data_IF_882039606419
#
_entry.id   IF_882039606419
#
_cell.length_a   1.000
_cell.length_b   1.000
_cell.length_c   1.000
_cell.angle_alpha   90.00
_cell.angle_beta   90.00
_cell.angle_gamma   90.00
#
_symmetry.space_group_name_H-M   'P 1'
#
loop_
_entity.id
_entity.type
_entity.pdbx_description
1 polymer ?
2 non-polymer ?
3 water ?
#
# COMPACT_ATOMS: atom_id res chain seq x y z
N UNK A 3 -17.46 -11.46 -3.09
CA UNK A 3 -16.85 -10.84 -4.30
C UNK A 3 -15.34 -11.02 -4.25
N UNK A 4 -14.76 -11.54 -5.32
CA UNK A 4 -13.31 -11.75 -5.36
C UNK A 4 -12.65 -10.59 -6.11
N UNK A 5 -11.45 -10.20 -5.68
CA UNK A 5 -10.67 -9.19 -6.41
C UNK A 5 -9.42 -9.87 -6.96
N UNK A 6 -8.69 -10.57 -6.10
CA UNK A 6 -7.46 -11.28 -6.53
C UNK A 6 -7.74 -12.69 -7.01
N UNK A 7 -6.80 -13.28 -7.78
CA UNK A 7 -6.90 -14.71 -8.13
C UNK A 7 -7.10 -15.60 -6.90
N UNK A 8 -7.95 -16.62 -7.05
CA UNK A 8 -8.31 -17.53 -5.98
C UNK A 8 -7.17 -18.08 -5.14
N UNK A 9 -6.08 -18.47 -5.80
CA UNK A 9 -4.97 -19.02 -5.07
C UNK A 9 -4.25 -17.95 -4.20
N UNK A 10 -4.16 -16.70 -4.70
CA UNK A 10 -3.61 -15.58 -3.92
C UNK A 10 -4.48 -15.28 -2.71
N UNK A 11 -5.79 -15.19 -2.91
CA UNK A 11 -6.72 -15.07 -1.80
C UNK A 11 -6.59 -16.23 -0.78
N UNK A 12 -6.47 -17.47 -1.28
CA UNK A 12 -6.20 -18.66 -0.43
C UNK A 12 -4.94 -18.45 0.42
N UNK A 13 -3.87 -17.97 -0.21
CA UNK A 13 -2.60 -17.77 0.52
C UNK A 13 -2.76 -16.69 1.60
N UNK A 14 -3.39 -15.56 1.25
CA UNK A 14 -3.64 -14.50 2.20
C UNK A 14 -4.48 -15.02 3.38
N UNK A 15 -5.49 -15.84 3.05
CA UNK A 15 -6.37 -16.40 4.09
C UNK A 15 -5.55 -17.29 5.01
N UNK A 16 -4.62 -18.09 4.46
CA UNK A 16 -3.76 -18.98 5.25
C UNK A 16 -2.91 -18.17 6.24
N UNK A 17 -2.35 -17.06 5.76
CA UNK A 17 -1.51 -16.22 6.62
C UNK A 17 -2.34 -15.64 7.78
N UNK A 18 -3.51 -15.08 7.48
CA UNK A 18 -4.34 -14.48 8.53
C UNK A 18 -4.75 -15.59 9.52
N UNK A 19 -5.12 -16.74 8.98
CA UNK A 19 -5.61 -17.84 9.81
C UNK A 19 -4.51 -18.38 10.76
N UNK A 20 -3.30 -18.53 10.22
CA UNK A 20 -2.15 -19.05 10.97
C UNK A 20 -1.60 -18.04 11.97
N UNK A 21 -1.45 -16.78 11.53
CA UNK A 21 -0.73 -15.81 12.33
C UNK A 21 -1.60 -15.35 13.51
N UNK A 22 -2.91 -15.39 13.34
CA UNK A 22 -3.78 -14.86 14.42
C UNK A 22 -3.57 -15.62 15.76
N UNK A 23 -3.74 -16.97 15.78
CA UNK A 23 -3.53 -17.68 17.06
C UNK A 23 -2.09 -17.69 17.56
N UNK A 24 -1.16 -17.48 16.64
CA UNK A 24 0.24 -17.32 16.99
C UNK A 24 0.60 -15.92 17.53
N UNK A 25 -0.32 -14.97 17.39
CA UNK A 25 -0.12 -13.58 17.85
C UNK A 25 0.94 -12.86 17.03
N UNK A 26 1.05 -13.22 15.76
CA UNK A 26 2.08 -12.65 14.90
C UNK A 26 1.52 -11.58 13.96
N UNK A 27 2.36 -10.61 13.63
CA UNK A 27 1.95 -9.54 12.74
C UNK A 27 2.99 -9.37 11.63
N UNK A 28 2.53 -8.76 10.53
CA UNK A 28 3.35 -8.61 9.34
C UNK A 28 3.39 -7.14 8.90
N UNK A 29 4.49 -6.74 8.30
CA UNK A 29 4.55 -5.47 7.61
C UNK A 29 5.07 -5.70 6.21
N UNK A 30 4.73 -4.81 5.31
CA UNK A 30 5.09 -5.02 3.91
C UNK A 30 5.82 -3.80 3.44
N UNK A 31 6.74 -3.99 2.50
CA UNK A 31 7.48 -2.90 1.90
C UNK A 31 7.45 -3.15 0.40
N UNK A 32 6.84 -2.26 -0.37
CA UNK A 32 6.52 -2.61 -1.74
C UNK A 32 7.01 -1.56 -2.72
N UNK A 33 7.72 -2.02 -3.73
CA UNK A 33 8.08 -1.13 -4.80
C UNK A 33 7.11 -1.49 -5.97
N UNK A 34 7.48 -2.54 -6.71
CA UNK A 34 6.82 -2.90 -7.96
C UNK A 34 5.34 -3.30 -7.86
N UNK A 35 4.92 -3.88 -6.71
CA UNK A 35 3.50 -4.30 -6.51
C UNK A 35 2.61 -3.15 -6.06
N UNK A 36 3.21 -2.03 -5.71
CA UNK A 36 2.48 -0.76 -5.47
C UNK A 36 1.40 -0.76 -4.37
N UNK A 37 1.48 -1.72 -3.45
CA UNK A 37 0.48 -1.82 -2.37
C UNK A 37 -0.40 -3.06 -2.45
N UNK A 38 -0.31 -3.82 -3.57
CA UNK A 38 -1.16 -4.99 -3.76
C UNK A 38 -0.86 -6.14 -2.80
N UNK A 39 0.34 -6.16 -2.20
CA UNK A 39 0.60 -7.24 -1.23
C UNK A 39 -0.23 -6.97 0.05
N UNK A 40 -0.09 -5.75 0.61
CA UNK A 40 -0.98 -5.34 1.72
C UNK A 40 -2.44 -5.44 1.27
N UNK A 41 -2.72 -5.09 0.01
CA UNK A 41 -4.10 -5.16 -0.53
C UNK A 41 -4.66 -6.57 -0.43
N UNK A 42 -3.87 -7.54 -0.90
CA UNK A 42 -4.26 -8.94 -0.86
C UNK A 42 -4.48 -9.44 0.57
N UNK A 43 -3.57 -9.15 1.48
CA UNK A 43 -3.72 -9.57 2.88
C UNK A 43 -4.98 -8.98 3.53
N UNK A 44 -5.31 -7.73 3.16
CA UNK A 44 -6.41 -7.04 3.84
C UNK A 44 -7.75 -7.32 3.13
N UNK A 45 -7.75 -8.16 2.09
CA UNK A 45 -9.02 -8.72 1.57
C UNK A 45 -9.70 -9.68 2.59
N UNK A 46 -8.91 -10.21 3.51
CA UNK A 46 -9.36 -11.21 4.48
C UNK A 46 -9.96 -10.61 5.76
N UNK A 47 -11.20 -10.97 6.05
CA UNK A 47 -11.82 -10.54 7.30
C UNK A 47 -11.01 -11.10 8.46
N UNK A 48 -10.72 -10.24 9.43
CA UNK A 48 -9.80 -10.58 10.53
C UNK A 48 -8.36 -10.15 10.30
N UNK A 49 -8.06 -9.68 9.09
CA UNK A 49 -6.69 -9.23 8.79
C UNK A 49 -6.13 -8.09 9.67
N UNK A 50 -7.01 -7.31 10.28
CA UNK A 50 -6.62 -6.23 11.18
C UNK A 50 -5.82 -6.76 12.37
N UNK A 51 -6.00 -8.04 12.71
CA UNK A 51 -5.26 -8.63 13.82
C UNK A 51 -3.79 -8.86 13.47
N UNK A 52 -3.50 -8.91 12.17
CA UNK A 52 -2.21 -9.42 11.67
C UNK A 52 -1.42 -8.37 10.91
N UNK A 53 -2.09 -7.52 10.14
CA UNK A 53 -1.38 -6.59 9.30
C UNK A 53 -1.06 -5.32 10.09
N UNK A 54 0.21 -5.05 10.31
CA UNK A 54 0.60 -3.94 11.15
C UNK A 54 0.65 -2.65 10.34
N UNK A 55 1.52 -2.61 9.33
CA UNK A 55 1.58 -1.44 8.46
C UNK A 55 2.24 -1.80 7.16
N UNK A 56 2.16 -0.90 6.21
CA UNK A 56 2.72 -1.14 4.89
C UNK A 56 3.38 0.12 4.39
N UNK A 57 4.48 -0.06 3.64
CA UNK A 57 5.22 1.05 3.04
C UNK A 57 5.22 0.82 1.54
N UNK A 58 4.74 1.79 0.77
CA UNK A 58 4.85 1.66 -0.67
C UNK A 58 5.90 2.68 -1.07
N UNK A 59 7.09 2.16 -1.43
CA UNK A 59 8.26 3.01 -1.62
C UNK A 59 8.59 2.92 -3.11
N UNK A 60 7.75 3.62 -3.86
CA UNK A 60 7.69 3.52 -5.30
C UNK A 60 8.90 4.20 -5.90
N UNK A 61 9.42 5.22 -5.21
CA UNK A 61 10.66 5.92 -5.59
C UNK A 61 11.90 5.57 -4.76
N UNK A 62 13.06 5.89 -5.29
CA UNK A 62 14.30 5.78 -4.50
C UNK A 62 14.39 6.68 -3.24
N UNK A 63 13.86 7.90 -3.34
CA UNK A 63 13.68 8.78 -2.17
C UNK A 63 12.88 8.05 -1.07
N UNK A 64 11.75 7.47 -1.45
CA UNK A 64 10.92 6.76 -0.48
C UNK A 64 11.68 5.60 0.20
N UNK A 65 12.46 4.81 -0.57
CA UNK A 65 13.22 3.68 -0.02
C UNK A 65 14.19 4.17 1.06
N UNK A 66 14.89 5.26 0.73
CA UNK A 66 15.78 5.96 1.68
C UNK A 66 15.07 6.49 2.95
N UNK A 67 14.04 7.34 2.79
CA UNK A 67 13.31 8.00 3.91
C UNK A 67 12.50 7.05 4.78
N UNK A 68 11.68 6.24 4.13
CA UNK A 68 10.78 5.38 4.84
C UNK A 68 11.48 4.16 5.42
N UNK A 69 12.46 3.59 4.70
CA UNK A 69 13.01 2.30 5.10
C UNK A 69 14.49 2.29 5.52
N UNK A 70 15.18 3.41 5.29
CA UNK A 70 16.61 3.51 5.58
C UNK A 70 17.51 2.73 4.65
N UNK A 71 17.07 2.49 3.41
CA UNK A 71 17.91 1.85 2.42
C UNK A 71 19.05 2.83 2.08
N UNK A 72 20.28 2.33 2.02
CA UNK A 72 21.45 3.20 1.80
C UNK A 72 21.58 3.75 0.39
N UNK A 73 21.95 5.03 0.29
CA UNK A 73 22.27 5.66 -1.00
C UNK A 73 23.39 4.85 -1.69
N UNK A 74 24.23 4.26 -0.84
CA UNK A 74 25.37 3.44 -1.22
C UNK A 74 24.96 2.06 -1.79
N UNK A 75 23.89 1.49 -1.24
CA UNK A 75 23.33 0.26 -1.78
C UNK A 75 22.66 0.58 -3.12
N UNK A 76 22.01 1.73 -3.21
CA UNK A 76 21.16 2.05 -4.34
C UNK A 76 21.93 2.40 -5.61
N UNK A 77 23.01 3.17 -5.46
CA UNK A 77 23.84 3.53 -6.60
C UNK A 77 24.76 2.37 -7.01
N UNK A 78 25.17 1.53 -6.07
CA UNK A 78 26.06 0.40 -6.40
C UNK A 78 25.29 -0.80 -6.96
N UNK A 79 24.23 -1.22 -6.26
CA UNK A 79 23.50 -2.44 -6.64
C UNK A 79 22.21 -2.18 -7.43
N UNK A 80 21.67 -0.97 -7.33
CA UNK A 80 20.44 -0.60 -8.02
C UNK A 80 19.25 -0.80 -7.10
N UNK A 81 18.12 -0.19 -7.46
CA UNK A 81 16.86 -0.33 -6.71
C UNK A 81 16.38 -1.76 -6.81
N UNK A 82 16.58 -2.36 -7.98
CA UNK A 82 16.24 -3.78 -8.20
C UNK A 82 17.46 -4.67 -7.97
N UNK A 83 17.60 -5.15 -6.75
CA UNK A 83 18.76 -5.97 -6.36
C UNK A 83 18.46 -6.74 -5.08
N UNK A 84 19.20 -7.81 -4.86
CA UNK A 84 19.13 -8.58 -3.63
C UNK A 84 19.39 -7.65 -2.43
N UNK A 85 20.41 -6.79 -2.56
CA UNK A 85 20.81 -5.88 -1.48
C UNK A 85 19.73 -4.87 -1.08
N UNK A 86 19.09 -4.26 -2.08
CA UNK A 86 17.99 -3.32 -1.79
C UNK A 86 16.85 -4.09 -1.12
N UNK A 87 16.54 -5.29 -1.60
CA UNK A 87 15.44 -6.09 -1.02
C UNK A 87 15.68 -6.38 0.46
N UNK A 88 16.90 -6.86 0.75
CA UNK A 88 17.28 -7.11 2.14
C UNK A 88 17.17 -5.87 3.02
N UNK A 89 17.65 -4.72 2.56
CA UNK A 89 17.56 -3.48 3.36
C UNK A 89 16.12 -2.99 3.57
N UNK A 90 15.31 -3.09 2.51
CA UNK A 90 13.88 -2.81 2.62
C UNK A 90 13.21 -3.68 3.70
N UNK A 91 13.52 -4.98 3.70
CA UNK A 91 12.88 -5.93 4.61
C UNK A 91 13.28 -5.58 6.07
N UNK A 92 14.56 -5.30 6.24
CA UNK A 92 15.09 -4.91 7.53
C UNK A 92 14.44 -3.61 8.01
N UNK A 93 14.42 -2.60 7.15
CA UNK A 93 13.74 -1.33 7.45
C UNK A 93 12.26 -1.46 7.81
N UNK A 94 11.53 -2.28 7.04
CA UNK A 94 10.09 -2.42 7.27
C UNK A 94 9.82 -3.12 8.59
N UNK A 95 10.75 -3.98 8.98
CA UNK A 95 10.61 -4.77 10.17
C UNK A 95 10.85 -3.89 11.40
N UNK A 96 11.98 -3.18 11.41
CA UNK A 96 12.37 -2.41 12.60
C UNK A 96 11.79 -0.97 12.66
N UNK A 97 11.06 -0.57 11.61
CA UNK A 97 10.19 0.61 11.67
C UNK A 97 8.70 0.23 11.79
N UNK A 98 8.45 -0.92 12.43
CA UNK A 98 7.09 -1.39 12.66
C UNK A 98 7.04 -2.20 13.94
N UNK A 99 5.83 -2.67 14.29
CA UNK A 99 5.64 -3.55 15.41
C UNK A 99 5.46 -4.99 14.95
N UNK A 100 5.80 -5.29 13.69
CA UNK A 100 5.57 -6.63 13.15
C UNK A 100 6.63 -7.60 13.63
N UNK A 101 6.26 -8.88 13.64
CA UNK A 101 7.21 -9.96 13.76
C UNK A 101 7.95 -10.31 12.48
N UNK A 102 7.28 -10.15 11.32
CA UNK A 102 7.88 -10.47 10.01
C UNK A 102 7.66 -9.30 9.05
N UNK A 103 8.62 -9.08 8.14
CA UNK A 103 8.39 -8.11 7.05
C UNK A 103 8.68 -8.81 5.74
N UNK A 104 7.93 -8.44 4.71
CA UNK A 104 8.24 -8.90 3.36
C UNK A 104 8.47 -7.66 2.50
N UNK A 105 9.51 -7.71 1.66
CA UNK A 105 9.89 -6.59 0.81
C UNK A 105 10.06 -7.07 -0.64
N UNK A 106 9.59 -6.28 -1.59
CA UNK A 106 9.73 -6.64 -3.01
C UNK A 106 10.21 -5.45 -3.81
N UNK A 107 11.15 -5.70 -4.73
CA UNK A 107 11.62 -4.66 -5.63
C UNK A 107 11.86 -5.32 -7.00
N UNK A 108 11.20 -4.79 -8.02
CA UNK A 108 11.32 -5.44 -9.35
C UNK A 108 10.90 -4.55 -10.50
N UNK A 109 10.86 -5.17 -11.70
CA UNK A 109 10.52 -4.46 -12.92
C UNK A 109 9.25 -5.04 -13.51
N UNK A 110 8.13 -4.35 -13.30
CA UNK A 110 6.83 -4.86 -13.79
C UNK A 110 6.64 -4.57 -15.29
N UNK A 111 7.41 -3.62 -15.80
CA UNK A 111 7.29 -3.20 -17.19
C UNK A 111 6.00 -2.46 -17.45
N UNK A 112 5.74 -2.12 -18.72
CA UNK A 112 6.41 -2.53 -19.95
C UNK A 112 7.84 -1.96 -20.10
N UNK A 113 8.12 -0.81 -19.48
CA UNK A 113 9.42 -0.16 -19.66
C UNK A 113 10.46 -0.53 -18.62
N UNK A 114 11.74 -0.28 -18.94
CA UNK A 114 12.77 -0.24 -17.93
C UNK A 114 13.67 -1.48 -17.95
N UNK A 115 13.40 -2.39 -18.88
CA UNK A 115 14.12 -3.68 -18.96
C UNK A 115 15.48 -3.53 -19.67
N UNK A 116 16.46 -4.33 -19.23
CA UNK A 116 17.78 -4.43 -19.88
C UNK A 116 18.22 -5.90 -19.81
N UNK A 117 19.31 -6.23 -20.51
CA UNK A 117 19.78 -7.62 -20.51
C UNK A 117 20.03 -8.13 -19.09
N UNK A 118 20.67 -7.30 -18.28
CA UNK A 118 21.04 -7.66 -16.92
C UNK A 118 19.82 -7.64 -16.00
N UNK A 119 18.92 -6.68 -16.22
CA UNK A 119 17.74 -6.55 -15.36
C UNK A 119 16.48 -6.48 -16.25
N UNK A 120 16.01 -7.63 -16.73
CA UNK A 120 14.89 -7.62 -17.68
C UNK A 120 13.55 -7.36 -16.99
N UNK A 121 12.58 -6.93 -17.77
CA UNK A 121 11.19 -6.91 -17.30
C UNK A 121 10.87 -8.29 -16.71
N UNK A 122 10.22 -8.32 -15.54
CA UNK A 122 9.85 -9.57 -14.89
C UNK A 122 10.83 -10.04 -13.80
N UNK A 123 11.97 -9.38 -13.70
CA UNK A 123 12.94 -9.66 -12.64
C UNK A 123 12.45 -9.04 -11.35
N UNK A 124 12.34 -9.83 -10.29
CA UNK A 124 11.85 -9.30 -9.02
C UNK A 124 12.70 -9.92 -7.92
N UNK A 125 13.15 -9.09 -7.00
CA UNK A 125 13.87 -9.56 -5.81
C UNK A 125 12.89 -9.48 -4.63
N UNK A 126 12.76 -10.58 -3.90
CA UNK A 126 11.87 -10.63 -2.74
C UNK A 126 12.70 -11.05 -1.54
N UNK A 127 12.39 -10.43 -0.39
CA UNK A 127 13.09 -10.78 0.85
C UNK A 127 12.08 -10.75 1.99
N UNK A 128 12.18 -11.72 2.88
CA UNK A 128 11.41 -11.68 4.12
C UNK A 128 12.36 -11.76 5.31
N UNK A 129 12.08 -11.00 6.36
CA UNK A 129 12.93 -11.04 7.57
C UNK A 129 12.10 -11.21 8.85
N UNK A 130 12.66 -11.92 9.82
CA UNK A 130 12.02 -12.12 11.15
C UNK A 130 12.89 -11.45 12.20
N UNK A 131 12.28 -11.13 13.34
CA UNK A 131 12.97 -10.47 14.47
C UNK A 131 14.21 -11.23 14.98
N UNK A 132 14.19 -12.55 14.85
CA UNK A 132 15.32 -13.41 15.28
C UNK A 132 16.51 -13.37 14.31
N UNK A 133 16.38 -12.56 13.27
CA UNK A 133 17.44 -12.42 12.27
C UNK A 133 17.32 -13.31 11.03
N UNK A 134 16.47 -14.33 11.08
CA UNK A 134 16.28 -15.20 9.90
C UNK A 134 15.79 -14.40 8.67
N UNK A 135 16.50 -14.54 7.54
CA UNK A 135 16.13 -13.88 6.28
C UNK A 135 15.97 -14.91 5.17
N UNK A 136 14.93 -14.76 4.34
CA UNK A 136 14.81 -15.55 3.11
C UNK A 136 14.79 -14.59 1.93
N UNK A 137 15.51 -14.95 0.85
CA UNK A 137 15.49 -14.15 -0.39
C UNK A 137 15.28 -15.04 -1.62
N UNK A 138 14.46 -14.59 -2.55
CA UNK A 138 14.31 -15.28 -3.83
C UNK A 138 14.42 -14.27 -4.93
N UNK A 139 15.17 -14.60 -5.96
CA UNK A 139 15.18 -13.84 -7.19
C UNK A 139 14.26 -14.56 -8.15
N UNK A 140 13.25 -13.86 -8.63
CA UNK A 140 12.32 -14.40 -9.60
C UNK A 140 12.52 -13.72 -10.93
N UNK A 141 12.28 -14.50 -11.99
CA UNK A 141 12.30 -14.00 -13.37
C UNK A 141 11.02 -14.47 -14.02
N UNK A 142 9.98 -13.66 -13.92
CA UNK A 142 8.68 -14.08 -14.36
C UNK A 142 8.54 -13.96 -15.89
N UNK A 143 9.48 -13.24 -16.51
CA UNK A 143 9.41 -13.02 -17.96
C UNK A 143 8.66 -11.77 -18.35
N UNK A 144 8.66 -11.47 -19.64
CA UNK A 144 8.00 -10.27 -20.13
C UNK A 144 6.52 -10.62 -20.37
N UNK A 145 5.78 -10.84 -19.29
CA UNK A 145 4.42 -11.39 -19.39
C UNK A 145 3.26 -10.44 -19.13
N UNK A 146 3.58 -9.18 -18.86
CA UNK A 146 2.58 -8.13 -18.66
C UNK A 146 2.68 -7.53 -17.27
N UNK A 147 2.31 -6.26 -17.17
CA UNK A 147 2.51 -5.49 -15.93
C UNK A 147 1.67 -6.06 -14.75
N UNK A 148 0.35 -6.20 -14.94
CA UNK A 148 -0.52 -6.77 -13.93
C UNK A 148 -0.10 -8.22 -13.63
N UNK A 149 0.21 -8.99 -14.69
CA UNK A 149 0.68 -10.38 -14.53
C UNK A 149 1.92 -10.53 -13.62
N UNK A 150 2.93 -9.67 -13.83
CA UNK A 150 4.14 -9.67 -12.99
C UNK A 150 3.82 -9.24 -11.55
N UNK A 151 3.00 -8.21 -11.41
CA UNK A 151 2.59 -7.74 -10.08
C UNK A 151 1.86 -8.83 -9.30
N UNK A 152 0.93 -9.54 -9.96
CA UNK A 152 0.19 -10.58 -9.26
C UNK A 152 1.10 -11.77 -8.96
N UNK A 153 1.99 -12.11 -9.89
CA UNK A 153 2.97 -13.19 -9.69
C UNK A 153 3.84 -12.87 -8.47
N UNK A 154 4.21 -11.60 -8.35
CA UNK A 154 5.00 -11.14 -7.21
C UNK A 154 4.22 -11.27 -5.88
N UNK A 155 2.95 -10.86 -5.90
CA UNK A 155 2.09 -10.99 -4.70
C UNK A 155 2.06 -12.44 -4.25
N UNK A 156 1.81 -13.36 -5.21
CA UNK A 156 1.81 -14.78 -4.90
C UNK A 156 3.12 -15.22 -4.18
N UNK A 157 4.26 -14.95 -4.81
CA UNK A 157 5.53 -15.39 -4.23
C UNK A 157 5.76 -14.76 -2.85
N UNK A 158 5.43 -13.48 -2.70
CA UNK A 158 5.55 -12.74 -1.44
C UNK A 158 4.79 -13.48 -0.31
N UNK A 159 3.57 -13.88 -0.64
CA UNK A 159 2.71 -14.57 0.35
C UNK A 159 3.26 -15.97 0.67
N UNK A 160 3.72 -16.69 -0.34
CA UNK A 160 4.41 -17.98 -0.16
C UNK A 160 5.59 -17.87 0.81
N UNK A 161 6.39 -16.82 0.64
CA UNK A 161 7.54 -16.57 1.49
C UNK A 161 7.20 -16.23 2.94
N UNK A 162 6.16 -15.42 3.16
CA UNK A 162 5.69 -15.16 4.53
C UNK A 162 5.33 -16.47 5.24
N UNK A 163 4.60 -17.33 4.54
CA UNK A 163 4.25 -18.65 5.09
C UNK A 163 5.51 -19.43 5.44
N UNK A 164 6.47 -19.47 4.50
CA UNK A 164 7.72 -20.21 4.71
C UNK A 164 8.55 -19.68 5.88
N UNK A 165 8.62 -18.35 5.98
CA UNK A 165 9.35 -17.68 7.06
C UNK A 165 8.74 -18.03 8.40
N UNK A 166 7.40 -18.07 8.48
CA UNK A 166 6.74 -18.52 9.71
C UNK A 166 7.00 -19.99 10.08
N UNK A 167 6.94 -20.88 9.08
CA UNK A 167 7.23 -22.31 9.28
C UNK A 167 8.59 -22.48 9.92
N UNK A 168 9.56 -21.71 9.44
CA UNK A 168 10.92 -21.69 9.96
C UNK A 168 11.10 -21.07 11.36
N UNK A 169 10.01 -20.77 12.07
CA UNK A 169 10.11 -20.13 13.39
C UNK A 169 9.30 -20.81 14.48
N UNK B 3 -4.55 -8.48 -18.69
CA UNK B 3 -5.08 -8.63 -17.30
C UNK B 3 -5.27 -7.25 -16.69
N UNK B 4 -6.48 -6.94 -16.23
CA UNK B 4 -6.77 -5.70 -15.48
C UNK B 4 -7.41 -6.04 -14.14
N UNK B 5 -6.74 -5.73 -13.04
CA UNK B 5 -7.20 -6.15 -11.73
C UNK B 5 -8.46 -5.39 -11.26
N UNK B 6 -8.48 -4.09 -11.52
CA UNK B 6 -9.55 -3.24 -11.05
C UNK B 6 -10.63 -3.10 -12.12
N UNK B 7 -11.88 -2.78 -11.69
CA UNK B 7 -12.93 -2.53 -12.71
C UNK B 7 -12.62 -1.29 -13.55
N UNK B 8 -13.32 -1.15 -14.68
CA UNK B 8 -12.94 -0.18 -15.72
C UNK B 8 -13.02 1.28 -15.34
N UNK B 9 -13.94 1.64 -14.43
CA UNK B 9 -14.09 3.01 -13.97
C UNK B 9 -12.86 3.38 -13.17
N UNK B 10 -12.50 2.51 -12.22
CA UNK B 10 -11.29 2.74 -11.41
C UNK B 10 -10.04 2.82 -12.31
N UNK B 11 -9.91 1.88 -13.25
CA UNK B 11 -8.73 1.84 -14.11
C UNK B 11 -8.65 3.14 -14.97
N UNK B 12 -9.79 3.58 -15.47
CA UNK B 12 -9.81 4.83 -16.28
C UNK B 12 -9.48 6.07 -15.44
N UNK B 13 -9.99 6.13 -14.22
CA UNK B 13 -9.71 7.29 -13.35
C UNK B 13 -8.21 7.31 -13.03
N UNK B 14 -7.64 6.15 -12.70
CA UNK B 14 -6.18 6.04 -12.48
C UNK B 14 -5.41 6.52 -13.74
N UNK B 15 -5.85 6.06 -14.91
CA UNK B 15 -5.25 6.46 -16.18
C UNK B 15 -5.27 7.98 -16.34
N UNK B 16 -6.43 8.60 -16.03
CA UNK B 16 -6.59 10.07 -16.21
C UNK B 16 -5.63 10.83 -15.32
N UNK B 17 -5.49 10.34 -14.09
CA UNK B 17 -4.57 10.98 -13.16
C UNK B 17 -3.14 10.90 -13.66
N UNK B 18 -2.68 9.71 -14.04
CA UNK B 18 -1.28 9.60 -14.57
C UNK B 18 -1.12 10.49 -15.79
N UNK B 19 -2.11 10.46 -16.66
CA UNK B 19 -2.04 11.16 -17.96
C UNK B 19 -2.00 12.66 -17.71
N UNK B 20 -2.81 13.14 -16.77
CA UNK B 20 -2.88 14.55 -16.44
C UNK B 20 -1.69 15.05 -15.66
N UNK B 21 -1.28 14.26 -14.65
CA UNK B 21 -0.29 14.72 -13.71
C UNK B 21 1.12 14.74 -14.32
N UNK B 22 1.36 13.88 -15.30
CA UNK B 22 2.76 13.77 -15.82
C UNK B 22 3.20 15.11 -16.45
N UNK B 23 2.43 15.62 -17.45
CA UNK B 23 2.87 16.92 -18.06
C UNK B 23 2.86 18.11 -17.11
N UNK B 24 2.13 18.01 -16.00
CA UNK B 24 2.07 19.07 -15.03
C UNK B 24 3.20 18.98 -14.01
N UNK B 25 3.94 17.87 -14.05
CA UNK B 25 5.05 17.56 -13.11
C UNK B 25 4.55 17.32 -11.68
N UNK B 26 3.36 16.74 -11.57
CA UNK B 26 2.73 16.61 -10.26
C UNK B 26 2.86 15.15 -9.80
N UNK B 27 3.08 14.97 -8.50
CA UNK B 27 3.20 13.64 -7.89
C UNK B 27 2.16 13.49 -6.78
N UNK B 28 1.83 12.24 -6.46
CA UNK B 28 0.81 11.88 -5.49
C UNK B 28 1.37 10.92 -4.42
N UNK B 29 0.84 11.08 -3.21
CA UNK B 29 1.09 10.13 -2.14
C UNK B 29 -0.27 9.72 -1.59
N UNK B 30 -0.32 8.49 -1.05
CA UNK B 30 -1.59 8.00 -0.47
C UNK B 30 -1.37 7.58 0.97
N UNK B 31 -2.44 7.64 1.75
CA UNK B 31 -2.45 7.15 3.14
C UNK B 31 -3.74 6.36 3.30
N UNK B 32 -3.62 5.09 3.65
CA UNK B 32 -4.78 4.19 3.53
C UNK B 32 -5.03 3.44 4.82
N UNK B 33 -6.27 3.54 5.29
CA UNK B 33 -6.76 2.83 6.46
C UNK B 33 -8.20 2.33 6.22
N UNK B 34 -8.28 1.40 5.30
CA UNK B 34 -9.41 0.49 5.06
C UNK B 34 -9.21 -0.11 3.69
N UNK B 35 -8.50 0.62 2.81
CA UNK B 35 -8.25 0.15 1.44
C UNK B 35 -6.96 -0.67 1.36
N UNK B 36 -6.15 -0.64 2.42
CA UNK B 36 -5.01 -1.58 2.52
C UNK B 36 -3.95 -1.54 1.43
N UNK B 37 -3.83 -0.41 0.76
CA UNK B 37 -2.83 -0.29 -0.33
C UNK B 37 -3.41 -0.29 -1.71
N UNK B 38 -4.73 -0.57 -1.81
CA UNK B 38 -5.43 -0.63 -3.10
C UNK B 38 -5.49 0.70 -3.88
N UNK B 39 -5.40 1.85 -3.19
CA UNK B 39 -5.43 3.14 -3.92
C UNK B 39 -4.10 3.29 -4.65
N UNK B 40 -2.98 3.09 -3.92
CA UNK B 40 -1.66 3.03 -4.56
C UNK B 40 -1.62 1.92 -5.61
N UNK B 41 -2.26 0.79 -5.33
CA UNK B 41 -2.24 -0.35 -6.25
C UNK B 41 -2.91 0.05 -7.57
N UNK B 42 -4.04 0.69 -7.47
CA UNK B 42 -4.79 1.12 -8.67
C UNK B 42 -4.03 2.14 -9.50
N UNK B 43 -3.39 3.11 -8.84
CA UNK B 43 -2.63 4.13 -9.52
C UNK B 43 -1.44 3.49 -10.26
N UNK B 44 -0.80 2.50 -9.62
CA UNK B 44 0.42 1.89 -10.17
C UNK B 44 0.14 0.77 -11.17
N UNK B 45 -1.15 0.49 -11.42
CA UNK B 45 -1.51 -0.45 -12.49
C UNK B 45 -1.15 0.18 -13.82
N UNK B 46 -1.07 1.51 -13.84
CA UNK B 46 -0.92 2.25 -15.12
C UNK B 46 0.54 2.39 -15.54
N UNK B 47 0.86 1.99 -16.78
CA UNK B 47 2.25 2.19 -17.28
C UNK B 47 2.59 3.70 -17.26
N UNK B 48 3.75 4.04 -16.72
CA UNK B 48 4.16 5.46 -16.65
C UNK B 48 3.85 6.06 -15.28
N UNK B 49 3.17 5.29 -14.43
CA UNK B 49 2.79 5.75 -13.08
C UNK B 49 4.00 6.11 -12.22
N UNK B 50 5.18 5.54 -12.55
CA UNK B 50 6.43 5.91 -11.82
C UNK B 50 6.72 7.39 -11.91
N UNK B 51 6.24 8.05 -12.96
CA UNK B 51 6.47 9.49 -13.07
C UNK B 51 5.71 10.27 -11.97
N UNK B 52 4.65 9.67 -11.42
CA UNK B 52 3.62 10.38 -10.64
C UNK B 52 3.51 9.90 -9.20
N UNK B 53 3.54 8.59 -8.99
CA UNK B 53 3.36 8.02 -7.65
C UNK B 53 4.65 8.09 -6.83
N UNK B 54 4.61 8.82 -5.72
CA UNK B 54 5.81 8.99 -4.88
C UNK B 54 5.88 7.85 -3.87
N UNK B 55 4.93 7.84 -2.94
CA UNK B 55 4.92 6.82 -1.89
C UNK B 55 3.53 6.63 -1.32
N UNK B 56 3.35 5.53 -0.61
CA UNK B 56 2.09 5.29 0.07
C UNK B 56 2.32 4.76 1.47
N UNK B 57 1.40 5.10 2.37
CA UNK B 57 1.46 4.77 3.78
C UNK B 57 0.23 3.93 4.08
N UNK B 58 0.43 2.68 4.45
CA UNK B 58 -0.69 1.85 4.82
C UNK B 58 -0.72 1.71 6.35
N UNK B 59 -1.73 2.33 6.97
CA UNK B 59 -1.75 2.61 8.41
C UNK B 59 -3.08 2.18 9.04
N UNK B 60 -3.31 0.86 9.09
CA UNK B 60 -4.52 0.28 9.68
C UNK B 60 -4.59 0.60 11.15
N UNK B 61 -3.46 0.34 11.82
CA UNK B 61 -3.34 0.52 13.25
C UNK B 61 -3.27 2.00 13.57
N UNK B 62 -3.83 2.36 14.72
CA UNK B 62 -3.79 3.74 15.15
C UNK B 62 -2.39 4.16 15.52
N UNK B 63 -1.60 3.21 15.99
CA UNK B 63 -0.19 3.48 16.26
C UNK B 63 0.49 3.89 14.96
N UNK B 64 0.14 3.22 13.85
CA UNK B 64 0.75 3.53 12.56
C UNK B 64 0.32 4.90 12.07
N UNK B 65 -0.94 5.27 12.31
CA UNK B 65 -1.40 6.59 11.93
C UNK B 65 -0.60 7.64 12.66
N UNK B 66 -0.43 7.46 13.97
CA UNK B 66 0.38 8.43 14.73
C UNK B 66 1.87 8.44 14.29
N UNK B 67 2.48 7.26 14.27
CA UNK B 67 3.93 7.07 13.98
C UNK B 67 4.32 7.52 12.57
N UNK B 68 3.54 7.11 11.58
CA UNK B 68 3.93 7.33 10.18
C UNK B 68 3.42 8.66 9.66
N UNK B 69 2.27 9.13 10.15
CA UNK B 69 1.58 10.29 9.55
C UNK B 69 1.43 11.50 10.50
N UNK B 70 1.78 11.30 11.77
CA UNK B 70 1.67 12.39 12.77
C UNK B 70 0.27 12.68 13.27
N UNK B 71 -0.68 11.76 13.03
CA UNK B 71 -2.05 11.93 13.58
C UNK B 71 -1.97 12.07 15.12
N UNK B 72 -2.67 13.04 15.68
CA UNK B 72 -2.62 13.27 17.16
C UNK B 72 -3.26 12.14 17.94
N UNK B 73 -2.62 11.77 19.06
CA UNK B 73 -3.18 10.80 20.02
C UNK B 73 -4.57 11.26 20.51
N UNK B 74 -4.73 12.54 20.85
CA UNK B 74 -6.01 13.03 21.34
C UNK B 74 -7.07 13.08 20.22
N UNK B 75 -6.65 13.31 18.97
CA UNK B 75 -7.60 13.22 17.84
C UNK B 75 -8.22 11.82 17.79
N UNK B 76 -7.35 10.83 17.85
CA UNK B 76 -7.74 9.43 17.79
C UNK B 76 -8.61 9.02 18.97
N UNK B 77 -8.24 9.46 20.18
CA UNK B 77 -9.02 9.01 21.36
C UNK B 77 -10.37 9.73 21.48
N UNK B 78 -10.45 10.95 20.95
CA UNK B 78 -11.64 11.79 21.04
C UNK B 78 -12.60 11.56 19.87
N UNK B 79 -12.06 11.46 18.65
CA UNK B 79 -12.90 11.37 17.46
C UNK B 79 -12.90 10.01 16.78
N UNK B 80 -11.91 9.20 17.14
CA UNK B 80 -11.77 7.84 16.63
C UNK B 80 -10.97 7.86 15.34
N UNK B 81 -10.47 6.70 14.96
CA UNK B 81 -9.78 6.48 13.68
C UNK B 81 -10.65 6.88 12.51
N UNK B 82 -11.95 6.61 12.62
CA UNK B 82 -12.85 6.87 11.50
C UNK B 82 -13.61 8.17 11.75
N UNK B 83 -12.98 9.27 11.36
CA UNK B 83 -13.52 10.62 11.59
C UNK B 83 -12.97 11.58 10.54
N UNK B 84 -13.66 12.70 10.35
CA UNK B 84 -13.11 13.84 9.56
C UNK B 84 -11.75 14.31 10.07
N UNK B 85 -11.63 14.45 11.38
CA UNK B 85 -10.44 14.97 12.00
C UNK B 85 -9.22 14.09 11.69
N UNK B 86 -9.38 12.78 11.90
CA UNK B 86 -8.31 11.85 11.53
C UNK B 86 -7.96 11.91 10.06
N UNK B 87 -8.96 11.92 9.18
CA UNK B 87 -8.71 11.93 7.74
C UNK B 87 -7.88 13.17 7.33
N UNK B 88 -8.26 14.34 7.88
CA UNK B 88 -7.49 15.58 7.59
C UNK B 88 -6.03 15.51 8.01
N UNK B 89 -5.78 15.02 9.23
CA UNK B 89 -4.42 14.90 9.73
C UNK B 89 -3.65 13.86 8.94
N UNK B 90 -4.30 12.75 8.59
CA UNK B 90 -3.67 11.76 7.69
C UNK B 90 -3.23 12.38 6.38
N UNK B 91 -4.09 13.16 5.73
CA UNK B 91 -3.78 13.77 4.43
C UNK B 91 -2.65 14.79 4.57
N UNK B 92 -2.68 15.55 5.67
CA UNK B 92 -1.63 16.53 5.95
C UNK B 92 -0.27 15.82 6.12
N UNK B 93 -0.27 14.71 6.86
CA UNK B 93 0.96 13.96 7.09
C UNK B 93 1.52 13.32 5.83
N UNK B 94 0.63 12.66 5.06
CA UNK B 94 1.03 12.02 3.80
C UNK B 94 1.60 13.04 2.84
N UNK B 95 1.06 14.27 2.85
CA UNK B 95 1.55 15.28 1.93
C UNK B 95 2.97 15.76 2.34
N UNK B 96 3.11 16.16 3.60
CA UNK B 96 4.36 16.81 4.05
C UNK B 96 5.48 15.84 4.37
N UNK B 97 5.16 14.56 4.54
CA UNK B 97 6.15 13.51 4.74
C UNK B 97 6.43 12.78 3.44
N UNK B 98 6.24 13.47 2.32
CA UNK B 98 6.48 12.84 1.01
C UNK B 98 7.00 13.94 0.10
N UNK B 99 7.42 13.56 -1.09
CA UNK B 99 7.74 14.55 -2.12
C UNK B 99 6.54 14.90 -3.03
N UNK B 100 5.33 14.49 -2.67
CA UNK B 100 4.17 14.70 -3.57
C UNK B 100 3.63 16.13 -3.55
N UNK B 101 2.95 16.51 -4.62
CA UNK B 101 2.19 17.75 -4.64
C UNK B 101 0.77 17.59 -4.06
N UNK B 102 0.21 16.39 -4.20
CA UNK B 102 -1.11 16.07 -3.66
C UNK B 102 -1.06 14.79 -2.84
N UNK B 103 -1.88 14.71 -1.79
CA UNK B 103 -1.98 13.45 -1.00
C UNK B 103 -3.47 13.14 -0.84
N UNK B 104 -3.83 11.87 -0.86
CA UNK B 104 -5.22 11.51 -0.52
C UNK B 104 -5.14 10.52 0.63
N UNK B 105 -6.01 10.68 1.62
CA UNK B 105 -6.03 9.81 2.80
C UNK B 105 -7.44 9.26 2.98
N UNK B 106 -7.55 7.99 3.39
CA UNK B 106 -8.88 7.41 3.66
C UNK B 106 -8.86 6.64 4.94
N UNK B 107 -9.97 6.71 5.66
CA UNK B 107 -10.12 5.96 6.88
C UNK B 107 -11.58 5.53 7.00
N UNK B 108 -11.83 4.24 7.13
CA UNK B 108 -13.23 3.80 7.13
C UNK B 108 -13.40 2.40 7.65
N UNK B 109 -14.64 1.90 7.58
CA UNK B 109 -14.98 0.57 8.07
C UNK B 109 -15.45 -0.27 6.90
N UNK B 110 -14.57 -1.14 6.39
CA UNK B 110 -14.95 -2.02 5.26
C UNK B 110 -15.82 -3.21 5.70
N UNK B 111 -15.80 -3.52 6.99
CA UNK B 111 -16.52 -4.68 7.50
C UNK B 111 -15.94 -6.03 7.06
N UNK B 112 -16.65 -7.14 7.38
CA UNK B 112 -18.00 -7.20 7.96
C UNK B 112 -18.06 -6.73 9.40
N UNK B 113 -16.92 -6.76 10.10
CA UNK B 113 -16.90 -6.39 11.52
C UNK B 113 -16.65 -4.90 11.77
N UNK B 114 -16.97 -4.47 12.99
CA UNK B 114 -16.53 -3.18 13.49
C UNK B 114 -17.57 -2.07 13.40
N UNK B 115 -18.75 -2.37 12.88
CA UNK B 115 -19.82 -1.38 12.73
C UNK B 115 -20.65 -1.15 13.98
N UNK B 116 -21.23 0.04 14.08
CA UNK B 116 -22.12 0.39 15.19
C UNK B 116 -23.13 1.40 14.67
N UNK B 117 -24.14 1.70 15.47
CA UNK B 117 -25.17 2.67 15.12
C UNK B 117 -24.53 3.98 14.65
N UNK B 118 -23.60 4.46 15.46
CA UNK B 118 -22.95 5.76 15.23
C UNK B 118 -21.93 5.71 14.10
N UNK B 119 -21.20 4.61 14.00
CA UNK B 119 -20.20 4.42 12.94
C UNK B 119 -20.46 3.10 12.23
N UNK B 120 -21.34 3.13 11.23
CA UNK B 120 -21.75 1.87 10.63
C UNK B 120 -20.70 1.35 9.66
N UNK B 121 -20.73 0.04 9.39
CA UNK B 121 -19.98 -0.53 8.28
C UNK B 121 -20.29 0.31 7.03
N UNK B 122 -19.25 0.58 6.24
CA UNK B 122 -19.40 1.43 5.05
C UNK B 122 -19.14 2.93 5.25
N UNK B 123 -19.00 3.35 6.50
CA UNK B 123 -18.66 4.76 6.78
C UNK B 123 -17.19 4.96 6.40
N UNK B 124 -16.91 5.91 5.52
CA UNK B 124 -15.52 6.21 5.15
C UNK B 124 -15.34 7.72 5.08
N UNK B 125 -14.27 8.21 5.70
CA UNK B 125 -13.88 9.60 5.55
C UNK B 125 -12.68 9.66 4.62
N UNK B 126 -12.77 10.56 3.62
CA UNK B 126 -11.68 10.79 2.68
C UNK B 126 -11.28 12.26 2.71
N UNK B 127 -9.98 12.52 2.60
CA UNK B 127 -9.46 13.88 2.51
C UNK B 127 -8.30 13.93 1.55
N UNK B 128 -8.27 14.98 0.76
CA UNK B 128 -7.12 15.21 -0.11
C UNK B 128 -6.60 16.61 0.15
N UNK B 129 -5.27 16.76 0.11
CA UNK B 129 -4.62 18.06 0.34
C UNK B 129 -3.57 18.30 -0.72
N UNK B 130 -3.43 19.56 -1.12
CA UNK B 130 -2.39 19.98 -2.06
C UNK B 130 -1.40 20.94 -1.36
N UNK B 131 -0.14 20.96 -1.82
CA UNK B 131 0.84 21.91 -1.34
C UNK B 131 0.43 23.35 -1.52
N UNK B 132 -0.43 23.62 -2.51
CA UNK B 132 -0.96 24.99 -2.70
C UNK B 132 -1.92 25.38 -1.56
N UNK B 133 -2.30 24.40 -0.73
CA UNK B 133 -3.18 24.65 0.41
C UNK B 133 -4.59 24.09 0.28
N UNK B 134 -5.00 23.78 -0.94
CA UNK B 134 -6.35 23.26 -1.18
C UNK B 134 -6.62 21.98 -0.41
N UNK B 135 -7.82 21.89 0.19
CA UNK B 135 -8.26 20.70 0.92
C UNK B 135 -9.68 20.31 0.45
N UNK B 136 -9.90 19.01 0.23
CA UNK B 136 -11.25 18.46 -0.02
C UNK B 136 -11.49 17.31 0.95
N UNK B 137 -12.69 17.25 1.54
CA UNK B 137 -13.06 16.13 2.45
C UNK B 137 -14.46 15.66 2.09
N UNK B 138 -14.67 14.35 2.09
CA UNK B 138 -16.02 13.80 1.96
C UNK B 138 -16.23 12.71 2.99
N UNK B 139 -17.41 12.72 3.61
CA UNK B 139 -17.88 11.63 4.44
C UNK B 139 -18.83 10.80 3.58
N UNK B 140 -18.45 9.56 3.34
CA UNK B 140 -19.24 8.61 2.54
C UNK B 140 -19.86 7.57 3.47
N UNK B 141 -21.09 7.19 3.16
CA UNK B 141 -21.77 6.11 3.86
C UNK B 141 -22.25 5.12 2.82
N UNK B 142 -21.36 4.22 2.43
CA UNK B 142 -21.59 3.28 1.32
C UNK B 142 -22.63 2.20 1.63
N UNK B 143 -22.90 1.98 2.90
CA UNK B 143 -23.81 0.92 3.35
C UNK B 143 -23.07 -0.38 3.61
N UNK B 144 -23.81 -1.38 4.10
CA UNK B 144 -23.28 -2.70 4.40
C UNK B 144 -23.28 -3.58 3.15
N UNK B 145 -22.40 -3.24 2.21
CA UNK B 145 -22.46 -3.75 0.86
C UNK B 145 -21.37 -4.78 0.53
N UNK B 146 -20.52 -5.08 1.52
CA UNK B 146 -19.46 -6.09 1.36
C UNK B 146 -18.08 -5.46 1.48
N UNK B 147 -17.13 -6.24 2.00
CA UNK B 147 -15.80 -5.68 2.31
C UNK B 147 -15.07 -5.21 1.03
N UNK B 148 -14.99 -6.08 0.03
CA UNK B 148 -14.32 -5.72 -1.25
C UNK B 148 -15.06 -4.55 -1.91
N UNK B 149 -16.40 -4.60 -1.87
CA UNK B 149 -17.26 -3.54 -2.45
C UNK B 149 -16.96 -2.19 -1.85
N UNK B 150 -16.89 -2.11 -0.50
CA UNK B 150 -16.58 -0.83 0.16
C UNK B 150 -15.14 -0.34 -0.20
N UNK B 151 -14.19 -1.26 -0.18
CA UNK B 151 -12.81 -0.93 -0.56
C UNK B 151 -12.70 -0.34 -2.00
N UNK B 152 -13.37 -0.99 -2.94
CA UNK B 152 -13.34 -0.49 -4.31
C UNK B 152 -14.11 0.84 -4.43
N UNK B 153 -15.25 0.97 -3.74
CA UNK B 153 -15.99 2.22 -3.73
C UNK B 153 -15.12 3.35 -3.23
N UNK B 154 -14.32 3.06 -2.20
CA UNK B 154 -13.43 4.03 -1.58
C UNK B 154 -12.32 4.42 -2.55
N UNK B 155 -11.74 3.42 -3.22
CA UNK B 155 -10.71 3.67 -4.27
C UNK B 155 -11.27 4.64 -5.31
N UNK B 156 -12.42 4.31 -5.89
CA UNK B 156 -13.02 5.25 -6.87
C UNK B 156 -13.19 6.67 -6.32
N UNK B 157 -13.83 6.83 -5.15
CA UNK B 157 -13.97 8.19 -4.58
C UNK B 157 -12.62 8.93 -4.40
N UNK B 158 -11.58 8.22 -3.95
CA UNK B 158 -10.25 8.80 -3.69
C UNK B 158 -9.69 9.33 -5.02
N UNK B 159 -9.82 8.52 -6.06
CA UNK B 159 -9.29 8.93 -7.35
C UNK B 159 -10.06 10.14 -7.89
N UNK B 160 -11.39 10.11 -7.80
CA UNK B 160 -12.24 11.25 -8.19
C UNK B 160 -11.80 12.54 -7.48
N UNK B 161 -11.43 12.40 -6.21
CA UNK B 161 -11.03 13.56 -5.41
C UNK B 161 -9.69 14.14 -5.86
N UNK B 162 -8.74 13.27 -6.20
CA UNK B 162 -7.45 13.71 -6.74
C UNK B 162 -7.67 14.51 -8.05
N UNK B 163 -8.55 13.98 -8.91
CA UNK B 163 -8.89 14.66 -10.16
C UNK B 163 -9.51 16.04 -9.87
N UNK B 164 -10.52 16.06 -9.01
CA UNK B 164 -11.15 17.33 -8.59
C UNK B 164 -10.19 18.34 -8.01
N UNK B 165 -9.29 17.86 -7.15
CA UNK B 165 -8.33 18.72 -6.48
C UNK B 165 -7.49 19.41 -7.53
N UNK B 166 -7.10 18.63 -8.55
CA UNK B 166 -6.28 19.13 -9.63
C UNK B 166 -6.99 20.14 -10.55
N UNK B 167 -8.31 20.16 -10.52
CA UNK B 167 -9.02 21.34 -11.08
C UNK B 167 -9.71 22.18 -10.01
X LIG C 1 -10.49 -7.08 9.81
X LIG D 1 5.99 3.07 -14.76
#
# INVERSE_FOLDING_TARGET
GSMSLFPGDIEELARRIITDFTPLGLMVSTAESCTGGLIAGALTEIAGSSAVVDRGFVTYTNDAKRDMLGVGTETLTTFGAVSRQTALQMAHGALYRSRANFAVAVTGIAGPGGGSAEKPVGLVHLATKARNGNVLHHEMRYGDIGRTEIRLATVRTALEMLIALNQAGSV
GSMSLFPGDIEELARRIITDFTPLGLMVSTAESCTGGLIAGALTEIAGSSAVVDRGFVTYTNDAKRDMLGVGTETLTTFGAVSRQTALQMAHGALYRSRANFAVAVTGIAGPGGGSAEKPVGLVHLATKARNGNVLHHEMRYGDIGRTEIRLATVRTALEMLIALNQAGSV
CL CL
CL CL
#
